data_IF_895603803390
#
_entry.id   IF_895603803390
#
_cell.length_a   1.000
_cell.length_b   1.000
_cell.length_c   1.000
_cell.angle_alpha   90.00
_cell.angle_beta   90.00
_cell.angle_gamma   90.00
#
_symmetry.space_group_name_H-M   'P 1'
#
loop_
_entity.id
_entity.type
_entity.pdbx_description
1 polymer ?
#
# COMPACT_ATOMS: atom_id res chain seq x y z
N UNK A 1 -5.87 -13.24 -29.33
CA UNK A 1 -5.93 -12.63 -28.08
C UNK A 1 -4.87 -11.33 -27.79
N UNK A 2 -5.35 -10.47 -28.05
CA UNK A 2 -4.65 -8.84 -28.23
C UNK A 2 -3.91 -8.71 -26.96
N UNK A 3 -2.95 -8.83 -26.62
CA UNK A 3 -1.87 -8.36 -25.48
C UNK A 3 -1.26 -7.07 -26.26
N UNK A 4 -1.59 -6.67 -26.81
CA UNK A 4 -1.34 -5.12 -27.57
C UNK A 4 -1.58 -4.05 -26.85
N UNK A 5 -1.24 -3.56 -25.70
CA UNK A 5 -1.61 -2.30 -24.92
C UNK A 5 -1.65 -2.34 -23.58
N UNK A 6 -1.35 -3.44 -22.75
CA UNK A 6 -1.32 -3.28 -21.19
C UNK A 6 0.04 -2.73 -20.95
N UNK A 7 -0.38 -1.66 -20.43
CA UNK A 7 0.66 -1.26 -19.31
C UNK A 7 0.53 -1.70 -17.86
N UNK A 8 0.80 -2.45 -17.27
CA UNK A 8 0.68 -2.85 -15.76
C UNK A 8 2.09 -1.93 -15.42
N UNK A 9 1.33 -1.09 -14.17
CA UNK A 9 2.33 0.00 -13.43
C UNK A 9 2.43 -0.84 -11.53
N UNK A 10 3.10 -1.42 -11.56
CA UNK A 10 3.78 -1.89 -10.11
C UNK A 10 3.95 -0.08 -9.63
N UNK A 11 2.97 0.03 -8.72
CA UNK A 11 3.61 1.49 -8.06
C UNK A 11 4.72 1.07 -6.93
N UNK A 12 5.59 0.17 -6.96
CA UNK A 12 7.07 -0.12 -6.65
C UNK A 12 7.94 1.52 -6.49
N UNK A 13 7.30 2.48 -6.28
CA UNK A 13 7.92 3.61 -6.05
C UNK A 13 8.54 3.36 -4.29
N UNK A 14 9.82 3.27 -4.69
CA UNK A 14 10.85 2.93 -2.89
C UNK A 14 10.13 3.21 -2.11
N UNK A 15 9.14 4.32 -2.05
CA UNK A 15 8.28 4.71 -0.73
C UNK A 15 7.76 3.77 0.27
N UNK A 16 7.57 2.00 -0.33
CA UNK A 16 7.14 1.10 1.03
C UNK A 16 8.78 0.81 2.09
N UNK A 17 9.76 0.77 1.25
CA UNK A 17 10.92 0.70 1.55
C UNK A 17 11.47 1.08 2.81
N UNK A 18 11.35 2.94 2.63
CA UNK A 18 12.45 3.60 3.81
C UNK A 18 10.87 3.76 5.00
N UNK A 19 9.66 3.52 5.06
CA UNK A 19 8.76 3.87 5.98
C UNK A 19 8.86 5.02 6.65
N UNK A 20 9.23 6.01 5.71
CA UNK A 20 9.51 7.86 6.35
C UNK A 20 8.32 8.11 7.02
N UNK A 21 8.38 8.52 8.50
CA UNK A 21 7.39 9.01 9.60
C UNK A 21 6.72 10.19 8.87
N UNK A 22 7.39 11.08 8.25
CA UNK A 22 6.78 12.23 7.76
C UNK A 22 5.87 12.19 6.34
N UNK A 23 4.63 12.37 6.81
CA UNK A 23 3.26 12.16 6.25
C UNK A 23 3.79 13.29 4.60
N UNK A 24 4.37 14.55 4.56
CA UNK A 24 4.88 15.13 4.08
C UNK A 24 5.75 14.55 2.93
N UNK A 25 6.51 14.13 3.46
CA UNK A 25 7.31 13.34 2.08
C UNK A 25 6.57 12.15 1.52
N UNK A 26 5.80 11.42 2.44
CA UNK A 26 5.14 10.35 1.95
C UNK A 26 4.11 10.40 0.76
N UNK A 27 3.09 10.96 1.51
CA UNK A 27 1.35 11.01 1.02
C UNK A 27 1.20 11.93 -0.36
N UNK A 28 2.27 13.04 -0.61
CA UNK A 28 1.75 13.73 -2.05
C UNK A 28 2.88 12.92 -2.97
N UNK A 29 3.44 12.33 -2.85
CA UNK A 29 4.52 11.99 -3.84
C UNK A 29 3.40 10.17 -4.07
N UNK A 30 3.07 9.68 -3.44
CA UNK A 30 2.29 8.32 -3.55
C UNK A 30 1.01 8.99 -4.62
N UNK A 31 0.46 10.25 -4.52
CA UNK A 31 -1.07 10.98 -4.87
C UNK A 31 -0.83 11.20 -6.64
N UNK A 32 0.82 12.30 -6.16
CA UNK A 32 1.38 12.82 -7.81
C UNK A 32 1.24 11.74 -8.51
N UNK A 33 2.54 10.53 -7.89
CA UNK A 33 3.00 9.48 -8.71
C UNK A 33 1.62 8.80 -9.55
N UNK A 34 0.77 8.33 -8.72
CA UNK A 34 -0.41 7.88 -9.08
C UNK A 34 -1.30 8.14 -10.55
N UNK A 35 -1.54 9.71 -10.14
CA UNK A 35 -2.14 10.39 -11.12
C UNK A 35 -1.22 10.56 -12.35
N UNK A 36 -0.18 11.22 -12.44
CA UNK A 36 0.79 11.55 -13.47
C UNK A 36 1.19 9.94 -14.24
N UNK A 37 1.19 8.95 -13.81
CA UNK A 37 1.06 7.75 -14.58
C UNK A 37 -0.45 7.29 -14.96
N UNK A 38 -1.02 7.45 -14.87
CA UNK A 38 -2.49 7.22 -14.84
C UNK A 38 -3.05 8.22 -15.95
N UNK A 39 -3.00 9.57 -15.93
CA UNK A 39 -2.76 10.61 -17.15
C UNK A 39 -1.88 10.38 -18.11
N UNK A 40 -0.27 9.92 -17.86
CA UNK A 40 0.10 9.44 -18.99
C UNK A 40 -0.60 8.29 -20.02
N UNK A 41 -0.99 7.31 -19.09
CA UNK A 41 -1.63 6.05 -19.77
C UNK A 41 -2.66 6.85 -20.82
N UNK A 42 -3.81 7.49 -20.04
CA UNK A 42 -4.99 7.96 -20.65
C UNK A 42 -4.57 8.84 -21.81
N UNK A 43 -3.38 9.37 -21.60
CA UNK A 43 -3.18 10.22 -23.23
C UNK A 43 -2.14 9.05 -24.27
N UNK A 44 -1.79 7.68 -24.00
CA UNK A 44 -1.42 6.88 -25.08
C UNK A 44 -2.57 6.19 -25.89
N UNK A 45 -3.00 5.80 -26.49
CA UNK A 45 -3.66 5.65 -27.80
C UNK A 45 -3.94 3.98 -28.00
N UNK A 46 -3.00 3.54 -27.01
CA UNK A 46 -2.60 1.72 -27.83
C UNK A 46 -2.59 1.14 -25.74
N UNK A 47 -2.56 2.54 -25.04
CA UNK A 47 -3.08 1.81 -23.57
C UNK A 47 -4.45 1.80 -23.74
N UNK A 48 -5.01 0.44 -23.34
CA UNK A 48 -6.79 0.44 -23.11
C UNK A 48 -6.86 -0.59 -21.84
N UNK A 49 -5.68 -0.60 -20.75
CA UNK A 49 -6.19 -1.27 -19.68
C UNK A 49 -5.02 -0.34 -18.47
N UNK A 50 -5.38 0.22 -17.28
CA UNK A 50 -4.45 0.68 -15.83
C UNK A 50 -4.60 -0.45 -15.28
N UNK A 51 -3.64 -0.95 -14.36
CA UNK A 51 -4.07 -1.42 -12.86
C UNK A 51 -3.00 -0.84 -11.97
N UNK A 52 -3.52 -0.31 -10.92
CA UNK A 52 -3.12 0.34 -9.81
C UNK A 52 -2.68 -1.57 -8.79
N UNK A 53 -1.21 -1.30 -8.29
CA UNK A 53 -1.10 -1.91 -7.14
C UNK A 53 -1.16 -1.30 -6.16
N UNK A 54 -1.81 -1.49 -5.67
CA UNK A 54 -2.40 -0.87 -3.93
C UNK A 54 -2.04 -1.80 -3.00
N UNK A 55 -2.40 -1.78 -1.80
CA UNK A 55 -2.18 -2.68 -0.94
C UNK A 55 -3.51 -2.90 -0.15
N UNK A 56 -3.78 -3.85 1.03
CA UNK A 56 -4.53 -4.08 1.82
C UNK A 56 -4.77 -3.39 2.51
N UNK A 57 -3.25 -2.42 3.23
CA UNK A 57 -3.56 -1.26 3.96
C UNK A 57 -4.35 -0.17 3.27
N UNK A 58 -4.68 -0.01 2.17
CA UNK A 58 -5.82 1.45 1.62
C UNK A 58 -7.23 1.03 2.21
N UNK A 59 -7.26 -0.57 2.48
CA UNK A 59 -9.06 -0.85 3.31
C UNK A 59 -8.88 -1.28 4.82
N UNK A 60 -7.71 -1.58 5.24
CA UNK A 60 -7.71 -1.82 6.73
C UNK A 60 -6.25 -2.52 6.74
N UNK A 61 -6.16 -2.05 8.68
CA UNK A 61 -5.54 -3.11 9.14
C UNK A 61 -4.79 -4.57 9.75
N UNK A 62 -4.21 -4.98 9.86
CA UNK A 62 -4.66 -6.39 10.93
C UNK A 62 -4.86 -6.28 11.74
N UNK A 63 -6.11 -6.84 12.27
CA UNK A 63 -6.95 -6.76 13.37
C UNK A 63 -7.58 -8.29 13.48
N UNK A 64 -7.12 -9.04 14.21
CA UNK A 64 -7.54 -10.63 14.41
C UNK A 64 -8.67 -10.42 15.22
N UNK A 65 -8.92 -9.34 15.86
CA UNK A 65 -10.53 -9.44 16.99
C UNK A 65 -11.71 -8.47 16.06
N UNK A 66 -11.03 -8.09 14.71
CA UNK A 66 -11.92 -7.55 13.73
C UNK A 66 -12.59 -8.41 12.58
N UNK A 67 -14.15 -8.07 12.66
CA UNK A 67 -15.39 -9.12 12.08
C UNK A 67 -15.63 -8.17 10.75
N UNK A 68 -14.83 -6.86 10.71
CA UNK A 68 -15.52 -5.96 9.50
C UNK A 68 -15.47 -6.73 8.27
N UNK A 69 -16.90 -6.55 7.47
CA UNK A 69 -17.00 -7.00 6.11
C UNK A 69 -16.00 -6.07 5.32
N UNK A 70 -15.04 -6.13 4.48
CA UNK A 70 -14.72 -5.62 3.75
C UNK A 70 -15.05 -5.26 1.74
N UNK A 71 -15.49 -4.19 1.43
CA UNK A 71 -15.97 -4.43 0.24
C UNK A 71 -15.42 -3.10 -0.54
N UNK A 72 -15.48 -3.26 -1.90
CA UNK A 72 -14.55 -1.74 -2.61
C UNK A 72 -15.14 -0.67 -1.86
N UNK A 73 -15.87 -0.08 -1.24
CA UNK A 73 -16.32 0.82 -0.63
C UNK A 73 -15.75 1.19 0.37
N UNK A 74 -14.89 0.09 1.39
CA UNK A 74 -13.96 0.25 2.36
C UNK A 74 -13.04 0.60 1.83
N UNK A 75 -12.56 1.93 3.01
CA UNK A 75 -11.51 3.00 3.49
C UNK A 75 -10.29 2.60 4.42
N UNK A 76 -9.76 2.77 4.64
CA UNK A 76 -8.80 3.25 5.80
C UNK A 76 -8.78 4.64 6.11
N UNK A 77 -9.58 5.19 6.25
CA UNK A 77 -9.68 6.56 6.57
C UNK A 77 -9.43 6.75 8.19
N UNK A 78 -8.90 5.56 9.49
CA UNK A 78 -8.60 6.05 10.24
C UNK A 78 -6.76 5.86 10.20
N UNK A 79 -6.31 5.18 8.86
CA UNK A 79 -4.37 5.83 8.68
C UNK A 79 -4.68 7.04 8.19
N UNK A 80 -5.13 7.80 7.58
CA UNK A 80 -5.62 8.80 7.09
C UNK A 80 -5.42 9.69 7.84
N UNK A 81 -6.40 9.79 9.00
CA UNK A 81 -6.76 10.53 10.38
C UNK A 81 -5.58 10.36 10.90
N UNK A 82 -4.99 9.62 11.38
CA UNK A 82 -3.69 9.36 12.09
C UNK A 82 -2.57 9.80 11.79
N UNK A 83 -2.49 10.09 10.39
CA UNK A 83 -1.37 10.47 9.17
C UNK A 83 -1.36 12.30 9.42
N UNK A 84 -2.44 12.61 9.54
CA UNK A 84 -2.49 13.76 10.04
C UNK A 84 -2.39 14.83 10.95
N UNK A 85 -2.21 13.74 12.42
CA UNK A 85 -1.70 14.06 13.60
C UNK A 85 -0.63 12.99 14.20
N UNK A 86 0.23 12.57 13.73
CA UNK A 86 1.00 11.12 14.56
C UNK A 86 0.92 11.49 16.04
N UNK A 87 0.47 10.31 16.78
CA UNK A 87 0.60 10.65 17.97
C UNK A 87 2.13 10.60 18.34
N UNK A 88 2.41 11.32 19.71
CA UNK A 88 4.08 11.56 19.76
C UNK A 88 4.75 9.74 20.61
N UNK A 89 3.62 9.21 20.79
CA UNK A 89 4.21 7.99 21.87
C UNK A 89 4.34 6.91 20.68
N UNK A 90 4.50 6.78 19.27
CA UNK A 90 4.38 6.26 18.47
C UNK A 90 6.16 6.26 18.26
N UNK A 91 6.02 4.99 17.88
CA UNK A 91 8.44 4.47 17.25
C UNK A 91 7.87 5.48 15.64
N UNK A 92 9.42 5.90 15.59
CA UNK A 92 9.31 6.15 14.16
C UNK A 92 8.81 5.27 13.04
N UNK A 93 9.13 3.65 13.24
CA UNK A 93 8.66 2.32 12.44
C UNK A 93 6.97 2.36 12.76
N UNK A 94 6.36 2.81 14.01
CA UNK A 94 4.86 2.39 13.78
C UNK A 94 4.29 3.92 12.91
N UNK A 95 4.89 5.20 13.10
CA UNK A 95 4.21 6.14 12.54
C UNK A 95 4.06 5.95 10.62
N UNK A 96 6.17 5.37 10.31
CA UNK A 96 5.76 4.99 9.13
C UNK A 96 5.02 4.03 8.67
N UNK A 97 4.59 3.26 8.89
CA UNK A 97 3.62 2.11 8.91
C UNK A 97 1.98 3.19 8.79
N UNK A 98 1.48 3.91 9.59
CA UNK A 98 0.11 4.58 9.41
C UNK A 98 0.62 5.62 8.27
N UNK A 99 1.70 6.41 8.14
CA UNK A 99 1.83 6.69 6.67
C UNK A 99 1.62 6.50 5.86
N UNK A 100 2.47 4.98 5.37
CA UNK A 100 2.29 3.87 4.10
C UNK A 100 0.99 3.98 4.15
N UNK A 101 0.09 3.22 5.01
CA UNK A 101 -0.87 3.01 5.00
C UNK A 101 -1.93 4.47 4.15
N UNK A 102 -1.92 5.28 4.85
CA UNK A 102 -2.38 6.63 4.55
C UNK A 102 -2.19 7.00 2.74
N UNK A 103 -1.11 6.96 2.77
CA UNK A 103 -0.42 6.60 1.11
C UNK A 103 -1.04 5.86 0.49
N UNK A 104 -1.33 4.79 0.63
CA UNK A 104 -2.11 3.42 -0.01
C UNK A 104 -3.39 4.05 -0.89
N UNK A 105 -4.42 4.65 0.57
CA UNK A 105 -5.47 5.34 0.78
C UNK A 105 -5.72 6.71 -0.20
N UNK A 106 -4.98 7.33 -0.18
CA UNK A 106 -5.07 8.98 -0.91
C UNK A 106 -4.57 8.40 -2.16
N UNK A 107 -3.71 7.74 -2.32
CA UNK A 107 -3.11 7.48 -4.25
C UNK A 107 -4.28 6.76 -4.79
N UNK A 108 -4.81 5.60 -3.90
CA UNK A 108 -5.96 4.66 -4.67
C UNK A 108 -7.22 6.07 -4.76
N UNK A 109 -7.85 6.38 -3.88
CA UNK A 109 -8.42 7.44 -3.95
C UNK A 109 -8.59 8.24 -5.27
N UNK A 110 -7.18 9.14 -4.91
CA UNK A 110 -6.96 10.25 -5.98
C UNK A 110 -7.49 9.72 -7.49
N UNK A 111 -6.69 8.32 -7.94
CA UNK A 111 -7.05 7.59 -8.91
C UNK A 111 -8.35 7.83 -8.99
N UNK A 112 -9.28 6.97 -8.52
CA UNK A 112 -10.64 6.62 -8.50
C UNK A 112 -11.67 8.31 -9.00
N UNK A 113 -11.11 9.16 -7.92
CA UNK A 113 -11.86 10.19 -8.25
C UNK A 113 -11.54 11.00 -9.53
N UNK A 114 -10.13 10.78 -10.22
CA UNK A 114 -9.65 11.08 -11.21
C UNK A 114 -9.98 10.56 -12.23
N UNK A 115 -10.32 8.89 -12.34
CA UNK A 115 -11.27 8.22 -13.16
C UNK A 115 -13.06 8.51 -13.55
N UNK A 116 -13.73 9.28 -12.29
CA UNK A 116 -15.00 9.47 -12.25
C UNK A 116 -15.24 10.82 -13.26
N UNK A 117 -14.37 11.19 -12.74
CA UNK A 117 -14.05 12.98 -13.29
C UNK A 117 -14.14 13.24 -14.94
N UNK A 118 -12.73 12.65 -15.12
CA UNK A 118 -12.37 12.43 -16.70
C UNK A 118 -12.60 11.49 -17.58
N UNK A 119 -13.47 10.20 -16.63
CA UNK A 119 -13.87 9.40 -17.61
C UNK A 119 -12.80 8.80 -18.70
N UNK A 120 -12.04 8.33 -18.95
CA UNK A 120 -10.70 8.29 -19.76
C UNK A 120 -11.12 6.94 -20.45
N UNK A 121 -10.84 6.70 -22.12
CA UNK A 121 -10.97 5.71 -22.78
C UNK A 121 -9.98 4.71 -21.87
N UNK A 122 -9.95 4.05 -21.01
CA UNK A 122 -9.02 2.63 -20.40
C UNK A 122 -10.40 2.15 -19.52
N UNK A 123 -10.16 0.90 -19.07
CA UNK A 123 -10.22 -0.02 -17.84
C UNK A 123 -9.17 -0.04 -16.86
N UNK A 124 -9.63 0.20 -15.71
CA UNK A 124 -9.06 1.46 -14.71
C UNK A 124 -9.26 -0.21 -13.83
N UNK A 125 -8.17 -0.91 -12.96
CA UNK A 125 -8.41 -1.68 -11.79
C UNK A 125 -7.27 -0.87 -10.84
N UNK A 126 -7.79 -1.61 -9.39
CA UNK A 126 -6.80 -1.79 -8.23
C UNK A 126 -6.49 -3.47 -7.83
N UNK A 127 -5.56 -3.68 -7.79
CA UNK A 127 -5.12 -5.03 -6.79
C UNK A 127 -4.85 -4.56 -5.36
N UNK A 128 -5.13 -5.31 -4.45
CA UNK A 128 -4.61 -4.76 -3.20
C UNK A 128 -4.11 -6.14 -1.92
N UNK A 129 -2.37 -6.16 -2.90
CA UNK A 129 -2.15 -7.51 -2.07
C UNK A 129 -2.13 -7.29 -0.56
N UNK A 130 -1.99 -8.76 0.41
CA UNK A 130 -1.27 -8.21 1.75
C UNK A 130 -0.24 -8.92 2.05
N UNK A 131 -0.04 -9.41 2.75
CA UNK A 131 1.40 -10.01 2.89
C UNK A 131 1.53 -10.80 1.49
N UNK A 132 2.52 -10.85 0.71
CA UNK A 132 2.85 -11.94 -0.31
C UNK A 132 4.16 -12.37 -0.32
N UNK A 133 4.15 -14.01 -0.53
CA UNK A 133 5.06 -14.91 -0.09
C UNK A 133 5.27 -15.52 -1.28
N UNK A 134 6.42 -15.46 -1.78
CA UNK A 134 7.13 -16.41 -2.80
C UNK A 134 8.43 -16.69 -2.99
N UNK A 135 8.66 -17.72 -4.00
CA UNK A 135 10.28 -17.79 -4.57
C UNK A 135 10.55 -16.11 -5.15
N UNK A 136 11.75 -15.75 -4.12
CA UNK A 136 12.75 -14.40 -4.97
C UNK A 136 13.61 -14.78 -5.98
N UNK A 137 12.94 -14.03 -7.18
CA UNK A 137 13.56 -14.55 -8.65
C UNK A 137 15.49 -14.24 -8.81
N UNK A 138 15.42 -13.23 -7.89
CA UNK A 138 16.92 -12.75 -7.67
C UNK A 138 17.43 -12.24 -6.66
N UNK A 139 17.99 -12.63 -5.94
CA UNK A 139 18.11 -12.46 -4.45
C UNK A 139 19.56 -11.84 -4.07
N UNK A 140 20.05 -11.51 -5.17
CA UNK A 140 21.68 -10.68 -5.09
C UNK A 140 21.04 -9.77 -5.22
N UNK A 141 20.15 -9.20 -6.31
CA UNK A 141 19.85 -8.16 -6.86
C UNK A 141 18.25 -7.30 -6.09
N UNK A 142 17.87 -8.68 -5.41
CA UNK A 142 16.43 -8.05 -4.90
C UNK A 142 16.48 -7.99 -3.21
N UNK A 143 17.33 -8.83 -2.84
CA UNK A 143 17.59 -8.96 -1.66
C UNK A 143 16.20 -9.67 -0.76
N UNK A 144 15.81 -9.86 0.52
CA UNK A 144 14.78 -10.12 0.82
C UNK A 144 13.49 -8.98 1.44
N UNK A 145 13.16 -7.86 0.52
CA UNK A 145 12.41 -6.84 0.84
C UNK A 145 10.92 -6.79 1.41
N UNK A 146 10.68 -6.44 2.53
CA UNK A 146 9.46 -6.12 2.58
C UNK A 146 8.99 -7.51 3.21
N UNK A 147 7.83 -8.39 3.01
CA UNK A 147 7.09 -9.93 3.39
C UNK A 147 8.17 -10.72 3.74
N UNK A 148 8.87 -10.43 2.35
CA UNK A 148 9.72 -11.98 2.29
C UNK A 148 11.09 -11.96 3.52
N UNK A 149 11.54 -10.39 4.15
CA UNK A 149 12.11 -10.23 4.97
C UNK A 149 11.76 -11.06 6.08
N UNK A 150 10.83 -11.30 6.44
CA UNK A 150 10.02 -11.82 7.63
C UNK A 150 9.73 -13.50 7.66
N UNK A 151 9.63 -13.92 6.13
CA UNK A 151 9.97 -15.41 6.16
C UNK A 151 11.11 -15.99 6.05
N UNK A 152 12.30 -14.83 5.71
CA UNK A 152 13.73 -15.04 5.74
C UNK A 152 14.30 -15.28 7.01
N UNK A 153 13.55 -14.52 8.03
CA UNK A 153 13.90 -14.15 9.45
C UNK A 153 13.54 -15.65 10.75
N UNK A 154 12.19 -15.81 10.33
CA UNK A 154 11.82 -17.31 10.44
C UNK A 154 12.44 -18.24 9.94
N UNK A 155 12.92 -18.52 8.99
CA UNK A 155 13.54 -19.70 8.72
C UNK A 155 15.21 -19.43 9.22
N UNK A 156 15.51 -18.33 9.64
CA UNK A 156 17.05 -18.22 10.10
C UNK A 156 17.00 -18.08 11.83
N UNK A 157 15.94 -18.31 11.90
CA UNK A 157 15.80 -18.06 13.55
C UNK A 157 16.16 -17.13 13.90
N UNK A 158 16.12 -15.66 13.22
CA UNK A 158 16.18 -14.58 13.84
C UNK A 158 15.03 -13.77 14.38
N UNK A 159 14.72 -14.35 16.08
CA UNK A 159 14.36 -13.84 16.85
C UNK A 159 13.91 -12.26 17.03
N UNK A 160 14.63 -11.56 16.85
CA UNK A 160 14.84 -10.52 17.06
C UNK A 160 13.64 -9.64 15.91
N UNK A 161 13.96 -9.66 14.40
CA UNK A 161 13.44 -9.23 13.31
C UNK A 161 12.27 -9.71 13.46
N UNK A 162 11.96 -11.02 14.02
CA UNK A 162 10.50 -11.75 13.94
C UNK A 162 9.82 -10.75 15.05
N UNK A 163 10.22 -10.58 16.04
CA UNK A 163 9.26 -9.67 17.12
C UNK A 163 9.80 -8.41 16.82
N UNK A 164 10.13 -7.74 15.85
CA UNK A 164 10.31 -6.16 15.51
C UNK A 164 9.04 -5.83 15.11
N UNK A 165 9.13 -6.96 14.08
CA UNK A 165 8.18 -7.07 12.85
C UNK A 165 6.53 -7.15 13.10
N UNK A 166 6.48 -8.41 14.22
CA UNK A 166 5.07 -8.63 14.74
C UNK A 166 5.10 -7.41 15.74
N UNK A 167 5.69 -6.53 16.55
CA UNK A 167 4.75 -5.76 17.07
C UNK A 167 5.13 -4.40 16.18
N UNK A 168 5.63 -3.95 15.23
CA UNK A 168 5.47 -3.03 14.40
C UNK A 168 4.03 -2.36 13.85
N UNK A 169 3.40 -3.31 13.76
CA UNK A 169 1.96 -3.19 13.72
C UNK A 169 1.11 -2.50 14.44
N UNK A 170 0.30 -1.10 14.56
CA UNK A 170 -0.34 -0.67 15.48
C UNK A 170 -1.40 -1.56 15.78
N UNK A 171 -1.51 -1.90 17.03
CA UNK A 171 -2.64 -2.64 17.24
C UNK A 171 -4.21 -2.34 16.81
N UNK A 172 -5.01 -2.69 16.05
CA UNK A 172 -5.90 -2.75 15.51
C UNK A 172 -6.69 -2.32 16.57
N UNK A 173 -7.84 -1.55 16.86
CA UNK A 173 -8.47 -1.47 18.31
C UNK A 173 -9.01 -2.60 18.52
N UNK A 174 -8.50 -2.64 20.06
CA UNK A 174 -9.09 -3.52 21.00
C UNK A 174 -10.74 -3.20 21.03
N UNK A 175 -11.83 -4.11 20.32
CA UNK A 175 -13.03 -4.17 20.70
C UNK A 175 -13.22 -3.21 21.67
N UNK A 176 -14.07 -1.95 21.73
CA UNK A 176 -15.09 -1.66 22.67
C UNK A 176 -15.53 -2.05 23.31
N UNK A 177 -15.71 -2.48 24.84
CA UNK A 177 -16.47 -2.95 25.27
C UNK A 177 -17.91 -2.72 25.01
N UNK A 178 -19.27 -3.76 24.42
CA UNK A 178 -20.69 -2.56 24.99
C UNK A 178 -20.87 -2.94 26.48
#
# INVERSE_FOLDING_TARGET
MDLLGLMWLINCLNMATSLDPDPNNVIPIAVNGTLNILKSAAKATDVKRFVLTSSSSAVTVANPESHEIITKDTWNEEAVQMANSLPDNLSDLEKGFIVYAASKVKGEQAMWDWVEANKPDLVVNSVLPGGNFGKILSPQNQGFPSTTLLASALFNNDENLVKEFATSYPPGKSPTPE
#
